data_IF_648220876147
#
_entry.id   IF_648220876147
#
_cell.length_a   1.000
_cell.length_b   1.000
_cell.length_c   1.000
_cell.angle_alpha   90.00
_cell.angle_beta   90.00
_cell.angle_gamma   90.00
#
_symmetry.space_group_name_H-M   'P 1'
#
loop_
_entity.id
_entity.type
_entity.pdbx_description
1 polymer ?
#
# COMPACT_ATOMS: atom_id res chain seq x y z
N UNK A 1 33.26 -3.18 24.07
CA UNK A 1 33.07 -3.12 25.71
C UNK A 1 32.05 -1.99 25.37
N UNK A 2 30.50 -2.89 26.07
CA UNK A 2 29.75 -1.16 26.34
C UNK A 2 29.20 -0.30 25.34
N UNK A 3 28.14 -0.01 24.91
CA UNK A 3 26.54 -0.68 24.71
C UNK A 3 25.89 -0.56 23.25
N UNK A 4 25.47 -1.43 23.17
CA UNK A 4 24.34 -1.40 22.10
C UNK A 4 22.94 -0.94 22.89
N UNK A 5 22.20 0.01 23.33
CA UNK A 5 21.34 -0.22 23.94
C UNK A 5 19.88 1.51 22.81
N UNK A 6 18.92 1.05 22.54
CA UNK A 6 18.08 2.15 22.40
C UNK A 6 17.22 1.08 20.66
N UNK A 7 17.25 0.00 20.64
CA UNK A 7 16.15 -0.70 19.75
C UNK A 7 15.55 -1.91 20.58
N UNK A 8 15.76 -2.59 21.29
CA UNK A 8 15.18 -3.95 22.08
C UNK A 8 14.37 -3.38 23.15
N UNK A 9 13.71 -1.99 23.09
CA UNK A 9 13.29 -1.61 24.01
C UNK A 9 11.38 -1.57 23.67
N UNK A 10 11.03 -1.77 22.13
CA UNK A 10 9.79 -1.43 21.51
C UNK A 10 8.83 -2.47 20.85
N UNK A 11 8.61 -3.73 21.75
CA UNK A 11 8.27 -5.24 21.07
C UNK A 11 7.87 -6.04 22.50
N UNK A 12 7.45 -5.34 23.38
CA UNK A 12 6.40 -6.10 24.51
C UNK A 12 5.28 -5.73 23.94
N UNK A 13 4.44 -7.04 24.07
CA UNK A 13 2.64 -6.92 23.96
C UNK A 13 2.51 -6.49 25.29
N UNK A 14 2.39 -4.92 25.32
CA UNK A 14 1.75 -3.98 25.82
C UNK A 14 0.74 -3.37 25.03
N UNK A 15 -0.24 -3.41 25.95
CA UNK A 15 -1.44 -2.35 25.25
C UNK A 15 -0.94 -1.49 24.43
N UNK A 16 -1.54 -0.89 23.65
CA UNK A 16 -1.17 0.28 22.83
C UNK A 16 -1.39 1.28 23.44
N UNK A 17 -0.84 1.13 23.96
CA UNK A 17 -1.02 3.21 24.77
C UNK A 17 -0.84 4.27 23.73
N UNK A 18 -1.97 5.55 23.77
CA UNK A 18 -2.22 5.95 22.50
C UNK A 18 -1.26 6.91 23.25
N UNK A 19 -0.43 7.60 21.95
CA UNK A 19 0.37 8.86 21.86
C UNK A 19 -0.59 9.81 22.41
N UNK A 20 -1.49 9.84 22.78
CA UNK A 20 -2.66 10.95 23.20
C UNK A 20 -3.00 10.90 24.81
N UNK A 21 -2.66 11.70 25.67
CA UNK A 21 -3.59 12.24 26.87
C UNK A 21 -4.98 12.00 26.95
N UNK A 22 -5.59 11.22 26.14
CA UNK A 22 -7.17 11.35 25.82
C UNK A 22 -7.42 9.62 25.83
N UNK A 23 -9.05 9.23 26.37
CA UNK A 23 -8.76 7.92 26.69
C UNK A 23 -9.14 7.49 25.31
N UNK A 24 -8.49 6.21 24.98
CA UNK A 24 -8.54 5.59 23.96
C UNK A 24 -9.78 5.28 23.10
N UNK A 25 -11.07 5.00 24.00
CA UNK A 25 -12.09 4.88 23.77
C UNK A 25 -12.99 6.22 23.16
N UNK A 26 -12.77 7.44 23.24
CA UNK A 26 -13.02 8.65 23.27
C UNK A 26 -12.39 8.63 21.15
N UNK A 27 -11.11 8.71 21.34
CA UNK A 27 -10.06 8.69 20.10
C UNK A 27 -10.58 7.98 18.95
N UNK A 28 -11.33 6.43 19.53
CA UNK A 28 -11.50 5.36 18.86
C UNK A 28 -13.43 6.07 18.25
N UNK A 29 -13.89 6.23 19.15
CA UNK A 29 -15.65 7.18 18.97
C UNK A 29 -15.35 8.23 17.70
N UNK A 30 -14.14 8.91 17.81
CA UNK A 30 -14.36 10.03 17.36
C UNK A 30 -13.66 9.51 15.69
N UNK A 31 -12.62 8.73 15.75
CA UNK A 31 -12.45 8.36 14.23
C UNK A 31 -13.71 7.96 13.67
N UNK A 32 -14.18 7.24 14.17
CA UNK A 32 -15.59 6.10 13.63
C UNK A 32 -16.61 7.04 13.05
N UNK A 33 -16.47 7.89 13.26
CA UNK A 33 -17.38 9.13 13.05
C UNK A 33 -17.02 9.90 11.62
N UNK A 34 -15.74 10.41 11.88
CA UNK A 34 -15.28 10.48 10.51
C UNK A 34 -14.79 10.21 9.66
N UNK A 35 -14.79 8.71 9.73
CA UNK A 35 -14.52 7.36 8.73
C UNK A 35 -15.65 7.37 8.34
N UNK A 36 -17.06 7.04 9.19
CA UNK A 36 -18.21 6.97 8.38
C UNK A 36 -18.76 8.18 7.32
N UNK A 37 -18.58 9.27 8.21
CA UNK A 37 -19.41 10.41 7.19
C UNK A 37 -18.06 10.07 5.91
N UNK A 38 -16.98 9.80 5.98
CA UNK A 38 -15.81 10.06 4.74
C UNK A 38 -15.93 8.99 3.57
N UNK A 39 -16.35 8.16 4.14
CA UNK A 39 -17.13 6.75 3.51
C UNK A 39 -18.22 6.93 3.26
N UNK A 40 -19.40 7.76 3.53
CA UNK A 40 -20.49 8.22 3.01
C UNK A 40 -20.75 8.92 1.75
N UNK A 41 -19.84 9.81 1.90
CA UNK A 41 -19.22 10.73 0.38
C UNK A 41 -18.83 9.90 -0.46
N UNK A 42 -17.37 9.42 0.21
CA UNK A 42 -16.83 8.63 -0.93
C UNK A 42 -17.83 7.58 -2.12
N UNK A 43 -18.79 6.98 -0.92
CA UNK A 43 -19.82 5.95 -2.07
C UNK A 43 -20.38 7.00 -3.16
N UNK A 44 -20.94 7.78 -2.07
CA UNK A 44 -22.23 8.89 -3.32
C UNK A 44 -20.54 9.21 -4.83
N UNK A 45 -19.46 9.73 -4.60
CA UNK A 45 -18.88 9.74 -5.79
C UNK A 45 -18.71 8.66 -6.34
N UNK A 46 -18.27 7.17 -5.76
CA UNK A 46 -18.48 6.37 -6.50
C UNK A 46 -19.51 6.04 -7.33
N UNK A 47 -20.96 6.27 -7.11
CA UNK A 47 -21.56 5.99 -8.51
C UNK A 47 -21.38 6.68 -9.41
N UNK A 48 -20.68 8.28 -8.98
CA UNK A 48 -20.41 8.50 -10.60
C UNK A 48 -19.41 8.30 -11.40
N UNK A 49 -18.19 7.50 -10.52
CA UNK A 49 -16.62 6.91 -10.80
C UNK A 49 -17.50 5.60 -11.94
N UNK A 50 -18.28 5.02 -11.27
CA UNK A 50 -18.87 3.67 -11.81
C UNK A 50 -19.52 4.01 -13.46
N UNK A 51 -20.18 4.94 -13.56
CA UNK A 51 -20.71 5.70 -14.52
C UNK A 51 -19.88 5.85 -15.58
N UNK A 52 -18.47 6.89 -14.88
CA UNK A 52 -17.20 6.93 -16.07
C UNK A 52 -16.74 5.62 -16.39
N UNK A 53 -16.24 5.19 -15.66
CA UNK A 53 -15.82 3.93 -15.91
C UNK A 53 -16.49 3.11 -16.90
N UNK A 54 -17.90 2.91 -16.86
CA UNK A 54 -19.04 2.23 -17.64
C UNK A 54 -18.10 3.37 -19.18
N UNK A 55 -18.23 4.33 -19.27
CA UNK A 55 -18.34 5.07 -20.38
C UNK A 55 -17.06 4.64 -21.11
N UNK A 56 -16.00 4.80 -20.08
CA UNK A 56 -14.74 4.42 -20.75
C UNK A 56 -14.68 2.70 -21.06
N UNK A 57 -15.06 2.27 -20.63
CA UNK A 57 -15.26 0.31 -20.92
C UNK A 57 -16.21 0.59 -22.38
N UNK A 58 -16.96 1.19 -23.14
CA UNK A 58 -18.21 1.42 -24.04
C UNK A 58 -18.92 0.20 -23.64
N UNK A 59 -18.99 -0.02 -22.07
CA UNK A 59 -20.45 -1.01 -21.98
C UNK A 59 -21.48 -0.26 -21.99
N UNK A 60 -22.74 -1.14 -22.53
CA UNK A 60 -24.40 -0.50 -22.41
C UNK A 60 -24.72 0.14 -21.42
N UNK A 61 -25.64 0.98 -21.57
CA UNK A 61 -25.94 1.62 -20.78
C UNK A 61 -27.43 1.46 -20.16
N UNK A 62 -27.85 0.27 -20.61
CA UNK A 62 -28.98 -0.64 -19.78
C UNK A 62 -30.15 -0.19 -20.48
N UNK A 63 -30.32 0.96 -21.27
CA UNK A 63 -32.11 1.06 -22.16
C UNK A 63 -32.21 1.03 -23.44
N UNK A 64 -31.17 -0.34 -24.08
CA UNK A 64 -30.80 -0.87 -25.41
C UNK A 64 -32.76 -1.70 -25.92
N UNK A 65 -32.56 -1.46 -26.71
CA UNK A 65 -34.20 -2.00 -27.05
C UNK A 65 -34.00 -3.43 -27.70
N UNK A 66 -34.39 -3.75 -28.09
CA UNK A 66 -34.36 -5.18 -28.79
C UNK A 66 -34.99 -4.65 -30.38
N UNK A 67 -33.91 -4.92 -31.34
CA UNK A 67 -34.36 -4.73 -32.59
C UNK A 67 -33.76 -3.24 -32.98
N UNK A 68 -32.95 -2.44 -31.88
CA UNK A 68 -32.42 -1.36 -32.44
C UNK A 68 -30.62 -1.62 -32.36
N UNK A 69 -29.94 -0.32 -33.06
CA UNK A 69 -28.19 -0.19 -32.25
C UNK A 69 -28.03 -0.35 -31.43
N UNK A 70 -26.98 -1.14 -30.71
CA UNK A 70 -26.76 -1.88 -29.70
C UNK A 70 -25.15 -0.83 -29.42
N UNK A 71 -24.53 -0.57 -30.71
CA UNK A 71 -23.24 -0.12 -30.64
C UNK A 71 -22.98 1.43 -29.65
N UNK A 72 -22.08 0.99 -28.70
CA UNK A 72 -21.60 2.10 -28.02
C UNK A 72 -20.22 2.86 -28.12
N UNK A 73 -20.02 3.82 -28.71
CA UNK A 73 -18.59 4.65 -29.03
C UNK A 73 -17.58 4.73 -28.15
N UNK A 74 -16.59 4.17 -28.61
CA UNK A 74 -15.26 4.71 -27.35
C UNK A 74 -14.96 5.82 -27.55
N UNK A 75 -15.47 6.91 -27.72
CA UNK A 75 -14.78 8.27 -27.55
C UNK A 75 -13.87 8.47 -26.35
N UNK A 76 -14.29 8.19 -25.66
CA UNK A 76 -13.93 8.66 -23.93
C UNK A 76 -12.44 7.61 -24.07
N UNK A 77 -12.40 6.68 -24.13
CA UNK A 77 -11.62 5.79 -24.51
C UNK A 77 -10.50 5.95 -25.28
N UNK A 78 -10.70 6.49 -26.72
CA UNK A 78 -9.99 6.66 -27.75
C UNK A 78 -9.51 8.33 -26.62
N UNK A 79 -9.90 9.11 -26.37
CA UNK A 79 -9.81 10.72 -25.95
C UNK A 79 -8.96 10.38 -25.12
N UNK A 80 -8.40 9.44 -23.86
CA UNK A 80 -7.91 9.60 -22.92
C UNK A 80 -6.71 8.77 -23.10
N UNK A 81 -6.28 7.89 -24.32
CA UNK A 81 -5.58 7.14 -25.08
C UNK A 81 -4.86 8.00 -25.89
N UNK A 82 -5.17 8.94 -26.52
CA UNK A 82 -4.96 10.18 -27.33
C UNK A 82 -3.67 10.82 -26.59
N UNK A 83 -4.22 11.56 -24.58
CA UNK A 83 -3.85 12.47 -24.45
C UNK A 83 -2.47 11.66 -23.30
N UNK A 84 -2.65 10.86 -23.34
CA UNK A 84 -1.78 9.79 -21.94
C UNK A 84 -0.19 9.98 -22.41
N UNK A 85 0.01 9.64 -23.85
CA UNK A 85 1.30 9.98 -24.47
C UNK A 85 2.15 11.30 -23.79
N UNK A 86 0.90 12.32 -24.15
CA UNK A 86 1.46 13.71 -24.31
C UNK A 86 1.98 14.14 -22.67
N UNK A 87 0.92 13.79 -21.67
CA UNK A 87 1.25 13.42 -19.92
C UNK A 87 2.16 12.87 -19.72
N UNK A 88 2.71 11.71 -20.22
CA UNK A 88 3.72 10.71 -20.29
C UNK A 88 5.12 11.52 -20.42
N UNK A 89 4.81 12.01 -21.36
CA UNK A 89 6.52 12.77 -22.07
C UNK A 89 7.00 14.13 -21.54
N UNK A 90 6.14 14.40 -20.56
CA UNK A 90 6.29 15.56 -19.31
C UNK A 90 7.07 15.12 -18.43
N UNK A 91 6.89 13.77 -17.87
CA UNK A 91 7.59 13.10 -16.68
C UNK A 91 8.98 12.22 -17.25
N UNK A 92 8.63 11.75 -17.68
CA UNK A 92 9.63 10.04 -18.46
C UNK A 92 10.26 10.69 -19.62
N UNK A 93 10.24 11.73 -20.61
CA UNK A 93 10.73 12.02 -21.71
C UNK A 93 12.48 12.54 -21.71
N UNK A 94 12.49 12.91 -22.66
CA UNK A 94 14.36 13.09 -22.33
C UNK A 94 14.66 13.96 -21.55
N UNK A 95 13.79 14.35 -20.63
CA UNK A 95 14.89 15.65 -20.01
C UNK A 95 14.18 15.25 -18.05
N UNK A 96 14.58 15.67 -17.60
CA UNK A 96 14.97 15.91 -15.49
C UNK A 96 13.08 15.96 -15.76
N UNK A 97 12.94 14.90 -15.14
CA UNK A 97 11.13 15.02 -14.63
C UNK A 97 11.05 16.47 -13.09
N UNK A 98 12.55 16.40 -12.67
CA UNK A 98 12.22 17.32 -11.10
C UNK A 98 13.91 17.70 -11.25
N UNK A 99 14.07 19.50 -10.84
CA UNK A 99 15.18 19.52 -10.88
C UNK A 99 15.44 20.66 -9.68
N UNK A 100 16.21 20.31 -9.11
CA UNK A 100 16.54 21.40 -8.10
C UNK A 100 17.15 22.41 -8.40
N UNK A 101 16.71 24.11 -7.61
CA UNK A 101 17.43 24.61 -8.00
C UNK A 101 18.80 25.36 -6.94
N UNK A 102 19.41 25.55 -7.50
CA UNK A 102 20.61 25.91 -6.51
C UNK A 102 20.25 27.10 -5.92
N UNK A 103 20.54 27.43 -4.96
CA UNK A 103 20.27 28.92 -3.97
C UNK A 103 21.70 29.89 -3.79
N UNK A 104 22.97 28.90 -4.10
CA UNK A 104 24.31 29.46 -4.14
C UNK A 104 25.45 28.85 -4.96
N UNK A 105 26.68 28.77 -5.30
CA UNK A 105 27.93 28.08 -5.88
C UNK A 105 28.02 26.76 -5.28
N UNK A 106 27.69 26.92 -3.16
CA UNK A 106 27.60 25.85 -3.15
C UNK A 106 26.91 24.16 -2.70
N UNK A 107 25.83 24.96 -3.36
CA UNK A 107 24.90 24.26 -3.22
C UNK A 107 24.76 23.20 -4.36
N UNK A 108 25.39 23.77 -5.71
CA UNK A 108 25.19 23.31 -7.14
C UNK A 108 25.67 22.02 -6.90
N UNK A 109 26.41 20.96 -6.41
CA UNK A 109 26.75 19.78 -6.65
C UNK A 109 25.77 18.91 -5.58
N UNK A 110 25.02 19.22 -4.26
CA UNK A 110 23.87 18.91 -3.93
C UNK A 110 22.70 18.85 -4.17
N UNK A 111 22.52 20.01 -5.06
CA UNK A 111 21.06 20.41 -6.20
C UNK A 111 21.18 19.24 -7.15
N UNK A 112 22.26 19.24 -8.00
CA UNK A 112 22.53 17.89 -8.80
C UNK A 112 22.30 16.91 -8.21
N UNK A 113 23.32 15.71 -6.76
CA UNK A 113 23.02 15.20 -6.39
C UNK A 113 21.72 14.77 -5.89
N UNK A 114 20.17 15.88 -5.31
CA UNK A 114 19.15 15.55 -5.08
C UNK A 114 18.37 15.36 -6.54
N UNK A 115 19.08 15.62 -7.57
CA UNK A 115 17.97 15.77 -8.69
C UNK A 115 18.41 14.45 -8.71
N UNK A 116 19.59 13.20 -9.02
CA UNK A 116 19.62 12.63 -9.33
C UNK A 116 19.49 11.48 -8.39
N UNK A 117 19.39 11.89 -7.36
CA UNK A 117 18.81 10.66 -6.39
C UNK A 117 17.36 10.58 -6.12
N UNK A 118 16.45 11.70 -6.41
CA UNK A 118 15.13 11.69 -6.71
C UNK A 118 14.64 10.79 -7.85
N UNK A 119 15.22 10.74 -8.75
CA UNK A 119 15.61 10.11 -10.44
C UNK A 119 15.63 8.58 -10.22
N UNK A 120 16.30 8.59 -9.47
CA UNK A 120 16.90 6.97 -9.23
C UNK A 120 15.60 6.61 -8.01
N UNK A 121 15.24 6.89 -6.89
CA UNK A 121 14.08 6.70 -6.12
C UNK A 121 12.57 6.36 -7.00
N UNK A 122 12.41 7.53 -8.22
CA UNK A 122 11.50 7.11 -8.85
C UNK A 122 11.45 6.21 -10.04
N UNK A 123 12.93 6.47 -10.70
CA UNK A 123 12.79 5.13 -11.52
C UNK A 123 13.48 3.69 -10.76
N UNK A 124 14.26 3.83 -10.18
CA UNK A 124 14.78 2.22 -10.23
C UNK A 124 14.34 1.44 -8.73
N UNK A 125 14.23 2.32 -7.64
CA UNK A 125 13.32 1.99 -6.67
C UNK A 125 11.78 1.67 -6.36
N UNK A 126 11.28 2.31 -7.34
CA UNK A 126 9.66 2.62 -7.49
C UNK A 126 9.55 1.81 -9.29
N UNK A 127 8.44 1.71 -9.39
CA UNK A 127 7.93 1.37 -11.40
C UNK A 127 7.45 2.88 -11.37
N UNK A 128 8.28 3.86 -11.34
CA UNK A 128 7.30 4.45 -11.31
C UNK A 128 6.85 5.66 -12.90
N UNK A 129 7.57 5.26 -13.82
CA UNK A 129 6.69 5.46 -15.13
C UNK A 129 4.78 4.53 -14.93
N UNK A 130 4.85 3.07 -14.53
CA UNK A 130 3.75 2.45 -14.38
C UNK A 130 2.98 3.12 -13.23
N UNK A 131 3.33 3.72 -12.50
CA UNK A 131 2.54 4.12 -11.49
C UNK A 131 2.07 5.89 -11.50
N UNK A 132 2.76 6.36 -12.49
CA UNK A 132 2.17 7.70 -12.98
C UNK A 132 1.41 7.70 -14.01
N UNK A 133 1.60 6.63 -14.55
CA UNK A 133 0.50 5.88 -16.10
C UNK A 133 -0.75 5.51 -15.24
N UNK A 134 -0.70 5.11 -13.88
CA UNK A 134 -2.21 4.83 -13.33
C UNK A 134 -2.58 6.06 -12.89
N UNK A 135 -2.01 6.50 -12.19
CA UNK A 135 -2.43 8.61 -12.14
C UNK A 135 -3.43 9.00 -12.51
N UNK A 136 -2.52 9.04 -13.72
CA UNK A 136 -3.33 10.28 -14.68
C UNK A 136 -4.22 9.32 -15.43
N UNK A 137 -4.20 7.52 -15.48
CA UNK A 137 -5.55 7.11 -16.18
C UNK A 137 -6.92 7.46 -15.04
N UNK A 138 -6.47 7.32 -14.10
CA UNK A 138 -7.05 7.33 -12.77
C UNK A 138 -7.97 9.08 -12.33
N UNK A 139 -6.93 9.72 -12.67
CA UNK A 139 -7.53 11.10 -12.52
C UNK A 139 -8.21 11.34 -14.02
N UNK A 140 -7.79 11.22 -14.96
CA UNK A 140 -9.04 11.24 -16.34
C UNK A 140 -9.81 10.57 -16.87
N UNK A 141 -10.34 9.39 -15.83
CA UNK A 141 -11.20 8.63 -16.13
C UNK A 141 -12.15 9.66 -14.74
N UNK A 142 -11.92 8.72 -13.58
CA UNK A 142 -12.47 9.17 -12.50
C UNK A 142 -12.14 10.73 -11.76
N UNK A 143 -11.28 11.57 -12.78
CA UNK A 143 -11.39 12.87 -12.13
C UNK A 143 -10.60 13.08 -10.86
N UNK A 144 -10.26 12.05 -10.13
CA UNK A 144 -9.38 12.29 -9.21
C UNK A 144 -8.12 11.04 -9.37
N UNK A 145 -7.32 11.62 -9.21
CA UNK A 145 -5.65 10.59 -9.02
C UNK A 145 -5.25 11.26 -8.06
N UNK A 146 -5.36 9.89 -6.83
CA UNK A 146 -4.10 10.13 -5.65
C UNK A 146 -2.90 9.52 -5.63
N UNK A 147 -2.03 9.39 -5.64
CA UNK A 147 -0.72 9.58 -5.17
C UNK A 147 -0.49 9.57 -3.22
N UNK A 148 0.49 7.94 -3.27
CA UNK A 148 0.88 8.01 -1.68
C UNK A 148 2.76 8.18 -1.91
N UNK A 149 3.38 8.37 -0.68
CA UNK A 149 4.58 8.32 -0.70
C UNK A 149 4.89 8.49 1.16
N UNK A 150 5.89 7.03 0.75
CA UNK A 150 5.95 6.29 2.27
C UNK A 150 7.52 5.71 2.18
N UNK A 151 7.52 5.84 3.53
CA UNK A 151 8.97 4.97 3.68
C UNK A 151 8.43 3.53 4.22
N UNK A 152 8.31 2.64 3.54
CA UNK A 152 8.36 1.01 3.37
C UNK A 152 9.56 0.54 4.22
N UNK A 153 9.38 0.05 5.81
CA UNK A 153 10.14 -0.89 6.66
C UNK A 153 9.15 -2.55 6.34
N UNK A 154 9.77 -2.94 5.77
CA UNK A 154 9.31 -4.60 5.65
C UNK A 154 9.95 -5.38 5.66
N UNK A 155 9.66 -6.38 6.28
CA UNK A 155 10.60 -7.90 6.27
C UNK A 155 9.89 -8.72 5.29
N UNK A 156 11.12 -8.65 4.21
CA UNK A 156 10.81 -10.14 3.30
C UNK A 156 11.36 -11.02 3.38
N UNK A 157 10.80 -12.24 3.42
CA UNK A 157 10.94 -13.68 3.58
C UNK A 157 10.54 -14.70 2.28
N UNK A 158 12.00 -15.19 1.69
CA UNK A 158 12.17 -15.82 0.43
C UNK A 158 12.66 -17.38 0.75
N UNK A 159 11.49 -17.97 0.97
CA UNK A 159 12.03 -19.65 0.58
C UNK A 159 12.41 -20.54 -0.65
N UNK A 160 13.72 -20.45 -0.48
CA UNK A 160 13.61 -21.12 -2.32
C UNK A 160 14.10 -23.08 -1.74
N UNK A 161 13.45 -24.03 -2.19
CA UNK A 161 13.28 -25.33 -2.03
C UNK A 161 14.51 -26.35 -3.32
N UNK A 162 14.70 -26.61 -2.64
CA UNK A 162 16.17 -27.40 -3.65
C UNK A 162 16.21 -28.88 -3.30
N UNK A 163 16.31 -29.51 -4.62
CA UNK A 163 16.28 -31.13 -4.88
C UNK A 163 17.40 -31.74 -5.57
N UNK A 164 18.54 -32.97 -4.76
CA UNK A 164 19.24 -33.00 -5.35
C UNK A 164 20.35 -32.71 -5.92
N UNK A 165 21.07 -31.48 -5.01
CA UNK A 165 21.98 -30.49 -5.10
C UNK A 165 23.15 -31.81 -4.19
N UNK A 166 24.04 -31.86 -4.94
CA UNK A 166 25.62 -32.07 -4.33
C UNK A 166 25.40 -31.20 -3.04
N UNK A 167 26.67 -31.66 -2.16
CA UNK A 167 27.25 -31.51 -0.84
C UNK A 167 27.56 -30.15 -0.84
N UNK A 168 28.36 -30.06 -2.37
CA UNK A 168 29.51 -28.80 -2.22
C UNK A 168 28.73 -27.75 -2.81
N UNK A 169 27.56 -28.11 -4.16
CA UNK A 169 27.13 -27.06 -4.30
C UNK A 169 26.02 -26.07 -3.36
N UNK A 170 25.67 -27.36 -2.72
CA UNK A 170 24.84 -26.72 -1.67
C UNK A 170 24.99 -25.59 -0.22
N UNK A 171 26.33 -25.88 0.16
CA UNK A 171 26.97 -25.26 0.20
C UNK A 171 27.66 -23.53 -0.15
N UNK A 172 28.11 -23.66 -1.36
CA UNK A 172 28.27 -22.79 -2.53
C UNK A 172 27.08 -21.58 -2.31
N UNK A 173 25.60 -22.33 -2.34
CA UNK A 173 24.53 -21.57 -2.48
C UNK A 173 24.30 -20.81 -1.16
N UNK A 174 24.76 -21.40 0.15
CA UNK A 174 24.61 -20.63 1.32
C UNK A 174 25.57 -19.70 1.55
N UNK A 175 26.37 -20.02 0.76
CA UNK A 175 27.89 -18.50 0.92
C UNK A 175 27.57 -17.37 0.17
N UNK A 176 26.67 -17.36 -1.18
CA UNK A 176 26.94 -17.01 -2.47
C UNK A 176 24.94 -15.83 -1.79
N UNK A 177 24.62 -16.38 -0.60
CA UNK A 177 23.53 -15.49 -0.56
C UNK A 177 23.52 -14.13 0.27
N UNK A 178 22.80 -13.16 -0.57
CA UNK A 178 23.08 -11.86 -0.02
C UNK A 178 23.57 -11.44 1.71
N UNK A 179 24.29 -11.03 1.43
CA UNK A 179 25.24 -10.94 2.97
C UNK A 179 24.32 -9.75 3.79
N UNK A 180 23.20 -9.54 3.50
CA UNK A 180 22.54 -8.41 4.38
C UNK A 180 20.92 -9.32 4.83
N UNK A 181 20.88 -10.83 4.12
CA UNK A 181 19.87 -11.68 3.79
C UNK A 181 20.14 -12.05 5.35
N UNK A 182 19.20 -13.15 6.24
CA UNK A 182 19.51 -13.83 7.74
C UNK A 182 19.49 -14.89 6.80
N UNK A 183 20.13 -15.58 6.58
CA UNK A 183 20.26 -17.23 5.68
C UNK A 183 20.10 -18.24 6.72
N UNK A 184 18.55 -18.91 6.68
CA UNK A 184 18.46 -19.80 7.30
C UNK A 184 17.96 -21.38 6.45
N UNK A 185 19.15 -22.36 6.72
CA UNK A 185 19.46 -23.49 5.86
C UNK A 185 19.14 -24.59 6.42
N UNK A 186 18.23 -25.47 5.68
CA UNK A 186 17.72 -26.37 6.32
C UNK A 186 18.37 -27.75 5.47
N UNK A 187 18.74 -28.54 5.90
CA UNK A 187 19.19 -29.95 5.25
C UNK A 187 18.49 -31.06 5.69
N UNK A 188 18.12 -31.79 4.65
CA UNK A 188 17.79 -32.98 4.95
C UNK A 188 18.35 -33.98 3.87
N UNK A 189 18.85 -35.11 4.22
CA UNK A 189 20.02 -36.50 3.56
C UNK A 189 18.61 -37.16 2.62
N UNK A 190 18.64 -37.13 1.58
CA UNK A 190 17.68 -37.31 0.65
C UNK A 190 18.00 -39.22 0.64
N UNK A 191 16.69 -39.26 1.36
CA UNK A 191 16.86 -40.77 1.10
C UNK A 191 16.63 -41.74 0.22
N UNK A 192 16.22 -41.14 -1.39
CA UNK A 192 16.64 -42.13 -2.58
C UNK A 192 17.89 -41.70 -2.87
N UNK A 193 18.89 -41.20 -2.98
CA UNK A 193 20.19 -40.82 -3.36
C UNK A 193 21.59 -40.65 -2.53
N UNK A 194 22.24 -41.39 -2.79
CA UNK A 194 23.46 -41.33 -1.92
C UNK A 194 24.22 -40.17 -2.49
N UNK A 195 24.79 -39.29 -1.80
CA UNK A 195 25.49 -38.10 -2.06
C UNK A 195 24.69 -36.66 -2.47
N UNK A 196 23.41 -37.30 -2.49
CA UNK A 196 22.56 -35.90 -2.70
C UNK A 196 21.78 -35.26 -1.57
N UNK A 197 21.51 -33.92 -0.93
CA UNK A 197 20.68 -33.47 -0.31
C UNK A 197 19.72 -32.39 -1.04
N UNK A 198 18.37 -32.77 -0.08
CA UNK A 198 17.39 -32.08 -0.20
C UNK A 198 17.22 -30.89 0.60
N UNK A 199 16.58 -29.86 0.16
CA UNK A 199 16.56 -28.48 1.47
C UNK A 199 15.90 -27.17 1.34
N UNK A 200 16.09 -26.38 2.05
CA UNK A 200 15.60 -25.11 1.63
C UNK A 200 16.17 -24.16 2.24
N UNK A 201 16.57 -22.89 1.11
CA UNK A 201 17.23 -21.67 2.18
C UNK A 201 16.16 -20.91 2.26
N UNK A 202 15.95 -20.20 3.36
CA UNK A 202 15.37 -19.16 3.39
C UNK A 202 15.92 -17.78 3.62
N UNK A 203 15.40 -16.96 2.70
CA UNK A 203 16.22 -15.78 2.76
C UNK A 203 15.59 -14.83 3.64
N UNK A 204 15.76 -13.54 4.25
CA UNK A 204 15.24 -12.72 5.10
C UNK A 204 15.79 -11.34 4.37
N UNK A 205 15.15 -10.50 3.76
CA UNK A 205 16.24 -9.35 3.76
C UNK A 205 14.42 -7.83 4.22
N UNK A 206 15.38 -7.05 4.14
CA UNK A 206 15.00 -5.75 5.16
C UNK A 206 14.72 -4.66 3.77
N UNK A 207 13.51 -4.42 3.65
CA UNK A 207 13.33 -2.88 2.68
C UNK A 207 13.57 -2.24 3.20
N UNK A 208 14.28 -1.27 3.30
CA UNK A 208 14.02 0.03 3.60
C UNK A 208 14.28 1.40 2.42
N UNK A 209 13.41 1.83 2.06
CA UNK A 209 13.21 2.37 0.90
C UNK A 209 11.93 3.23 0.76
N UNK A 210 11.83 4.76 0.36
CA UNK A 210 10.61 5.37 -0.07
C UNK A 210 10.05 4.30 -0.97
N UNK A 211 8.54 4.32 -1.02
CA UNK A 211 8.10 3.64 -1.92
C UNK A 211 6.79 5.52 -2.41
N UNK A 212 6.48 4.85 -3.70
CA UNK A 212 5.52 5.76 -4.57
C UNK A 212 4.14 4.66 -4.95
N UNK A 213 3.19 4.79 -4.60
CA UNK A 213 1.57 3.99 -4.93
C UNK A 213 0.36 5.16 -5.03
N UNK A 214 -0.02 4.82 -6.62
CA UNK A 214 -1.11 5.12 -6.82
C UNK A 214 -2.34 4.36 -6.00
N UNK A 215 -3.40 5.65 -5.19
CA UNK A 215 -4.06 4.83 -4.13
C UNK A 215 -5.18 5.33 -4.89
N UNK A 216 -6.10 4.07 -5.03
CA UNK A 216 -7.23 4.03 -5.95
C UNK A 216 -8.33 5.03 -5.48
N UNK A 217 -9.02 5.21 -5.81
CA UNK A 217 -10.03 6.54 -5.46
C UNK A 217 -11.13 6.00 -4.39
N UNK A 218 -11.32 4.68 -4.47
CA UNK A 218 -12.35 4.08 -3.81
C UNK A 218 -11.54 3.60 -2.65
N UNK A 219 -10.37 3.71 -2.19
CA UNK A 219 -9.31 3.30 -1.25
C UNK A 219 -9.51 5.08 -0.15
N UNK A 220 -9.33 5.81 -1.25
CA UNK A 220 -9.46 7.45 -0.39
C UNK A 220 -10.04 7.87 -0.20
N UNK A 221 -10.38 8.37 1.58
CA UNK A 221 -11.24 8.53 1.89
C UNK A 221 -10.53 10.71 2.75
N UNK A 222 -11.49 11.49 2.39
CA UNK A 222 -11.59 12.94 2.69
C UNK A 222 -12.61 13.39 3.51
N UNK A 223 -12.31 13.84 4.50
CA UNK A 223 -13.82 14.90 5.46
C UNK A 223 -14.74 15.99 3.97
N UNK A 224 -15.98 15.75 4.11
CA UNK A 224 -16.14 16.73 3.35
C UNK A 224 -15.61 18.43 2.81
N UNK A 225 -15.09 18.75 4.12
CA UNK A 225 -15.32 20.24 4.14
C UNK A 225 -13.80 20.88 3.91
N UNK A 226 -12.70 19.80 3.65
CA UNK A 226 -11.14 19.69 2.87
C UNK A 226 -11.17 20.86 1.54
N UNK A 227 -10.41 21.49 2.13
CA UNK A 227 -9.79 22.41 0.90
C UNK A 227 -8.63 22.32 0.48
N UNK A 228 -7.89 22.05 1.16
CA UNK A 228 -6.50 21.06 0.86
C UNK A 228 -6.19 20.19 1.57
N UNK A 229 -5.49 19.27 1.69
CA UNK A 229 -5.05 17.90 2.45
C UNK A 229 -4.42 18.27 3.39
N UNK A 230 -3.61 19.55 3.47
CA UNK A 230 -3.14 20.00 4.52
C UNK A 230 -3.74 20.85 6.09
N UNK A 231 -4.92 21.29 5.32
CA UNK A 231 -5.98 21.63 6.36
C UNK A 231 -6.74 20.61 6.76
N UNK A 232 -6.89 19.22 6.09
CA UNK A 232 -7.66 18.46 6.51
C UNK A 232 -8.01 17.94 8.09
N UNK A 233 -9.25 17.61 8.36
CA UNK A 233 -9.10 17.21 9.45
C UNK A 233 -9.02 16.07 9.63
N UNK A 234 -9.73 14.89 8.54
CA UNK A 234 -9.55 13.49 8.29
C UNK A 234 -9.66 13.45 6.86
N UNK A 235 -8.23 12.46 6.91
CA UNK A 235 -7.97 12.04 5.68
C UNK A 235 -7.30 10.38 6.09
N UNK A 236 -8.21 9.12 4.96
CA UNK A 236 -7.54 8.74 5.27
C UNK A 236 -7.76 7.64 4.04
N UNK A 237 -6.76 6.02 4.17
CA UNK A 237 -6.14 5.19 2.98
C UNK A 237 -6.59 4.00 3.39
N UNK A 238 -7.38 3.57 3.54
CA UNK A 238 -8.45 2.21 3.28
C UNK A 238 -8.30 1.08 2.34
N UNK A 239 -6.98 0.05 2.78
CA UNK A 239 -6.69 -1.15 1.78
C UNK A 239 -7.48 -2.45 2.44
N UNK A 240 -7.40 -3.37 1.52
CA UNK A 240 -7.23 -5.08 2.01
C UNK A 240 -5.63 -5.54 1.73
N UNK A 241 -5.87 -5.88 3.18
CA UNK A 241 -3.93 -6.12 3.28
C UNK A 241 -4.31 -7.65 3.62
N UNK A 242 -2.62 -8.21 3.42
CA UNK A 242 -2.93 -10.25 4.07
C UNK A 242 -2.88 -10.04 5.12
N UNK A 243 -3.09 -11.15 5.29
CA UNK A 243 -2.37 -11.61 7.05
C UNK A 243 -0.47 -11.52 6.83
N UNK A 244 -0.04 -12.10 5.91
CA UNK A 244 1.05 -12.46 5.80
C UNK A 244 1.80 -10.80 5.15
N UNK A 245 1.32 -9.41 4.98
CA UNK A 245 1.56 -8.56 4.68
C UNK A 245 1.74 -7.70 5.85
N UNK A 246 0.43 -7.73 6.73
CA UNK A 246 0.39 -7.27 7.71
C UNK A 246 1.17 -7.54 8.95
N UNK A 247 1.86 -8.79 8.92
CA UNK A 247 3.08 -9.75 9.87
C UNK A 247 3.82 -9.16 9.28
N UNK A 248 4.33 -9.26 8.18
CA UNK A 248 5.40 -8.50 7.52
C UNK A 248 5.82 -7.14 7.70
N UNK A 249 4.84 -6.34 8.71
CA UNK A 249 4.77 -4.66 8.88
C UNK A 249 5.42 -4.75 10.18
N UNK A 250 5.02 -6.00 11.01
CA UNK A 250 5.47 -5.92 12.62
C UNK A 250 4.12 -6.20 13.24
N UNK A 251 3.14 -6.32 13.12
CA UNK A 251 1.68 -6.62 13.74
C UNK A 251 1.54 -8.04 14.04
N UNK A 252 1.31 -8.35 15.15
CA UNK A 252 1.42 -9.70 15.92
C UNK A 252 0.13 -10.53 14.94
N UNK A 253 0.39 -11.86 14.74
CA UNK A 253 0.06 -12.61 14.36
C UNK A 253 -1.71 -12.73 14.90
N UNK A 254 -1.42 -12.79 15.88
CA UNK A 254 -2.82 -13.71 16.71
C UNK A 254 -3.29 -12.19 16.67
N UNK A 255 -3.66 -11.31 16.82
CA UNK A 255 -3.83 -9.50 16.43
C UNK A 255 -4.66 -9.71 15.25
N UNK A 256 -3.66 -10.29 14.40
CA UNK A 256 -3.82 -10.11 12.86
C UNK A 256 -5.28 -11.14 12.45
N UNK A 257 -5.28 -12.06 12.53
CA UNK A 257 -6.20 -13.39 12.76
C UNK A 257 -7.85 -13.15 12.83
N UNK A 258 -7.65 -12.23 14.76
CA UNK A 258 -8.66 -11.93 15.58
C UNK A 258 -9.66 -11.08 14.03
N UNK A 259 -8.66 -10.52 13.34
CA UNK A 259 -9.48 -9.01 12.55
C UNK A 259 -9.82 -9.38 10.72
N UNK A 260 -9.81 -10.76 10.91
CA UNK A 260 -9.63 -11.49 8.87
C UNK A 260 -11.18 -10.28 8.87
N UNK A 261 -11.42 -10.27 7.49
CA UNK A 261 -12.66 -9.23 7.42
C UNK A 261 -13.47 -10.18 6.44
N UNK A 262 -14.61 -9.88 7.09
CA UNK A 262 -15.80 -10.61 6.29
C UNK A 262 -16.52 -10.25 4.50
N UNK A 263 -17.39 -10.80 4.30
CA UNK A 263 -17.72 -10.39 2.91
C UNK A 263 -18.31 -9.05 2.63
N UNK A 264 -19.44 -8.29 3.98
CA UNK A 264 -19.14 -7.22 4.21
C UNK A 264 -18.44 -5.81 3.87
N UNK A 265 -17.15 -6.07 4.48
CA UNK A 265 -16.06 -5.00 4.38
C UNK A 265 -15.66 -5.34 3.09
N UNK A 266 -15.54 -6.61 2.18
CA UNK A 266 -15.09 -6.08 0.95
C UNK A 266 -16.06 -5.73 -0.24
N UNK A 267 -17.40 -5.58 0.16
CA UNK A 267 -18.19 -4.94 -1.11
C UNK A 267 -17.77 -3.12 -0.61
N UNK A 268 -17.35 -2.64 0.44
CA UNK A 268 -17.54 -1.29 0.67
C UNK A 268 -16.58 -0.55 -0.68
N UNK A 269 -15.07 -1.51 -0.76
CA UNK A 269 -14.54 -1.22 -2.26
C UNK A 269 -14.64 -1.36 -3.31
N UNK A 270 -16.39 -1.59 -3.57
CA UNK A 270 -16.99 -1.31 -4.72
C UNK A 270 -16.98 -2.95 -5.56
N UNK A 271 -18.33 -3.76 -5.94
CA UNK A 271 -18.15 -4.84 -6.45
C UNK A 271 -17.25 -5.69 -7.38
N UNK A 272 -16.54 -4.92 -8.29
CA UNK A 272 -15.32 -5.18 -9.39
C UNK A 272 -14.17 -5.39 -8.79
N UNK A 273 -14.06 -4.79 -7.77
CA UNK A 273 -12.78 -5.30 -7.06
C UNK A 273 -13.23 -5.96 -5.92
N UNK A 274 -13.69 -6.65 -5.28
CA UNK A 274 -14.15 -7.49 -4.50
C UNK A 274 -14.17 -8.98 -5.35
N UNK A 275 -14.68 -8.52 -6.79
CA UNK A 275 -14.60 -10.10 -7.49
C UNK A 275 -12.71 -10.27 -8.11
N UNK A 276 -12.04 -9.31 -8.38
CA UNK A 276 -11.26 -9.57 -9.01
C UNK A 276 -10.09 -9.69 -7.71
N UNK A 277 -10.22 -9.63 -6.50
CA UNK A 277 -9.59 -9.90 -4.74
C UNK A 277 -10.01 -11.46 -5.06
N UNK A 278 -11.37 -11.74 -4.83
CA UNK A 278 -11.81 -12.60 -5.12
C UNK A 278 -11.00 -13.65 -5.89
N UNK A 279 -10.86 -13.41 -7.36
CA UNK A 279 -10.35 -13.90 -8.37
C UNK A 279 -8.95 -14.30 -7.96
N UNK A 280 -8.12 -13.14 -7.05
CA UNK A 280 -7.03 -13.24 -7.08
C UNK A 280 -6.57 -14.26 -6.18
N UNK A 281 -7.17 -14.56 -4.77
CA UNK A 281 -6.83 -15.24 -3.39
C UNK A 281 -7.25 -16.15 -3.19
N UNK A 282 -7.96 -16.27 -4.17
CA UNK A 282 -8.93 -18.39 -4.58
C UNK A 282 -10.11 -18.20 -3.38
N UNK A 283 -10.84 -19.12 -3.52
CA UNK A 283 -11.94 -19.39 -2.93
C UNK A 283 -11.85 -19.79 -1.07
N UNK A 284 -12.62 -20.46 -1.14
CA UNK A 284 -12.85 -20.91 0.37
C UNK A 284 -11.53 -21.74 1.22
N UNK A 285 -10.70 -22.47 0.14
CA UNK A 285 -9.57 -22.90 0.39
C UNK A 285 -8.59 -22.03 0.26
N UNK A 286 -8.59 -20.93 0.18
CA UNK A 286 -7.28 -19.96 0.02
C UNK A 286 -7.01 -20.80 1.31
N UNK A 287 -5.26 -19.98 1.33
CA UNK A 287 -4.34 -20.22 2.73
C UNK A 287 -4.77 -18.95 3.91
N UNK A 288 -4.37 -19.41 5.05
CA UNK A 288 -4.78 -18.58 6.02
C UNK A 288 -4.03 -17.35 6.14
N UNK A 289 -2.99 -16.95 5.57
CA UNK A 289 -2.11 -16.25 5.42
C UNK A 289 -2.51 -14.96 4.02
N UNK A 290 -2.91 -15.41 3.39
CA UNK A 290 -3.39 -14.78 2.17
C UNK A 290 -5.44 -14.31 2.32
N UNK A 291 -5.64 -13.96 3.77
CA UNK A 291 -6.46 -13.87 3.77
C UNK A 291 -6.83 -12.11 4.43
N UNK A 292 -7.92 -11.54 3.60
CA UNK A 292 -8.24 -10.17 3.82
C UNK A 292 -7.96 -9.77 5.02
N UNK A 293 -7.56 -9.18 5.31
CA UNK A 293 -7.94 -7.88 6.48
C UNK A 293 -8.15 -6.80 6.12
N UNK A 294 -9.54 -5.80 6.54
CA UNK A 294 -9.73 -4.17 6.13
C UNK A 294 -7.97 -3.90 6.95
N UNK A 295 -7.18 -2.69 6.65
CA UNK A 295 -6.46 -1.80 7.31
C UNK A 295 -6.60 -0.89 6.69
N UNK A 296 -6.76 0.25 7.68
CA UNK A 296 -7.39 1.61 7.40
C UNK A 296 -5.89 2.57 8.26
N UNK A 297 -5.35 2.97 7.55
CA UNK A 297 -4.51 4.20 7.91
C UNK A 297 -5.40 6.02 7.73
N UNK A 298 -5.32 6.26 9.16
CA UNK A 298 -6.11 6.98 9.06
C UNK A 298 -4.95 8.38 9.78
N UNK A 299 -5.33 9.76 9.10
CA UNK A 299 -4.82 10.83 9.40
C UNK A 299 -5.86 11.58 9.47
N UNK A 300 -6.03 12.51 11.33
CA UNK A 300 -6.94 13.13 11.83
C UNK A 300 -6.10 13.84 12.67
N UNK A 301 -6.85 15.28 12.76
CA UNK A 301 -5.88 16.45 13.01
C UNK A 301 -7.13 16.25 14.76
N UNK A 302 -6.01 16.00 16.12
CA UNK A 302 -6.73 15.64 17.25
C UNK A 302 -5.74 16.30 17.94
N UNK A 303 -6.40 17.01 18.98
CA UNK A 303 -5.98 18.05 20.03
C UNK A 303 -5.71 16.65 21.48
N UNK A 304 -4.52 16.08 21.19
CA UNK A 304 -4.14 14.57 22.10
C UNK A 304 -3.91 15.00 23.67
N UNK A 305 -3.20 16.42 23.61
CA UNK A 305 -2.10 16.09 25.05
C UNK A 305 -3.29 17.83 25.62
N UNK A 306 -4.16 17.88 24.87
CA UNK A 306 -5.44 18.95 25.76
C UNK A 306 -5.00 20.67 25.59
N UNK A 307 -3.53 20.55 24.91
CA UNK A 307 -3.26 22.09 25.22
C UNK A 307 -3.68 23.22 24.10
N UNK A 308 -4.95 22.95 23.56
CA UNK A 308 -5.45 23.59 22.45
C UNK A 308 -5.43 23.17 20.95
N UNK A 309 -4.29 22.78 20.46
CA UNK A 309 -3.51 22.82 19.37
C UNK A 309 -3.78 21.61 18.95
N UNK A 310 -4.36 21.54 17.84
CA UNK A 310 -4.82 19.88 17.24
C UNK A 310 -3.33 19.90 16.56
N UNK A 311 -2.77 18.35 16.92
CA UNK A 311 -1.62 17.96 16.12
C UNK A 311 -1.99 16.57 14.77
N UNK A 312 -1.57 16.42 14.19
CA UNK A 312 -2.40 15.39 12.92
C UNK A 312 -1.19 14.11 13.64
N UNK A 313 -2.35 13.12 13.78
CA UNK A 313 -2.22 11.25 14.16
C UNK A 313 -2.08 11.30 12.73
N UNK A 314 -1.08 9.90 12.85
CA UNK A 314 -1.37 8.77 11.89
C UNK A 314 -1.94 7.35 12.58
N UNK A 315 -2.80 7.10 12.51
CA UNK A 315 -3.79 6.31 13.26
C UNK A 315 -4.18 4.85 12.33
N UNK A 316 -3.32 3.81 12.79
CA UNK A 316 -3.74 2.60 12.22
C UNK A 316 -4.58 1.89 12.91
N UNK A 317 -5.79 1.40 11.74
CA UNK A 317 -6.88 0.38 12.48
C UNK A 317 -6.87 -0.99 11.72
N UNK A 318 -7.75 -1.81 12.19
CA UNK A 318 -7.88 -3.28 11.97
C UNK A 318 -9.17 -3.80 11.97
N UNK A 319 -9.33 -4.20 10.95
CA UNK A 319 -10.83 -5.03 10.75
C UNK A 319 -11.83 -3.88 10.97
N UNK A 320 -13.13 -4.62 10.83
CA UNK A 320 -14.68 -4.02 10.63
C UNK A 320 -14.65 -3.33 12.21
N UNK A 321 -14.47 -3.88 13.06
CA UNK A 321 -14.41 -3.24 14.81
C UNK A 321 -13.96 -1.63 14.70
N UNK A 322 -12.69 -1.27 13.57
CA UNK A 322 -11.47 -0.65 13.83
C UNK A 322 -10.54 -0.65 14.75
N UNK A 323 -10.10 -1.46 15.33
CA UNK A 323 -8.97 -1.94 16.63
C UNK A 323 -7.84 -1.03 16.10
N UNK A 324 -7.71 0.07 16.84
CA UNK A 324 -6.07 0.73 16.64
C UNK A 324 -5.08 -0.01 17.35
N UNK A 325 -4.25 -0.18 16.60
CA UNK A 325 -2.97 -0.95 16.42
C UNK A 325 -1.59 -0.22 16.47
N UNK A 326 -1.65 1.06 15.88
CA UNK A 326 -0.63 2.09 15.99
C UNK A 326 -1.35 3.56 15.99
N UNK A 327 -0.58 4.41 16.10
CA UNK A 327 -0.83 5.70 16.51
C UNK A 327 0.75 6.67 16.96
N UNK A 328 0.69 7.28 15.84
CA UNK A 328 1.54 7.87 15.67
C UNK A 328 2.01 9.62 15.23
N UNK A 329 2.13 10.48 16.13
CA UNK A 329 2.26 12.09 15.74
C UNK A 329 3.00 12.21 14.49
N UNK A 330 2.43 12.86 13.11
CA UNK A 330 3.53 12.93 11.97
C UNK A 330 3.31 14.84 11.60
#
# INVERSE_FOLDING_TARGET
>A
MEEGGGMDELMAADEVQPASGKDIEDVAAVLKDYYKQASDWNEWLGRQRIAMQRAYNAEPYGNERENRSQVVMSDVRDTVSAVMPSLMRVFFGNQKAVEFLPTGPETAKIAEQATDYVRYVIQQDNPGFLEFYRWFKDALIGGLGVMKVWWDQRQTVRKVEFDGLDQQTAAVLAQEAPKDAGVTVEMRPDAEREGFVAGSITYRGEQDQVRIQVVPPEEFLIELGAVTLDRALYVAHRTLVTVSDLVAMGYPRELVEEHISHESALTAFGEERFRRWQAALGGPNADEAARPVLYVEHYVLIDADGDGVAERHRICTLGESMTIVADDVV
#
